data_IF_479393251824
#
_entry.id   IF_479393251824
#
_cell.length_a   1.000
_cell.length_b   1.000
_cell.length_c   1.000
_cell.angle_alpha   90.00
_cell.angle_beta   90.00
_cell.angle_gamma   90.00
#
_symmetry.space_group_name_H-M   'P 1'
#
loop_
_entity.id
_entity.type
_entity.pdbx_description
1 polymer ?
#
# COMPACT_ATOMS: atom_id res chain seq x y z
N UNK A 1 4.58 15.08 -19.14
CA UNK A 1 4.65 13.22 -18.15
C UNK A 1 3.90 12.32 -18.93
N UNK A 2 4.93 12.10 -19.42
CA UNK A 2 4.97 10.96 -20.74
C UNK A 2 5.47 9.54 -20.41
N UNK A 3 6.52 9.29 -19.15
CA UNK A 3 6.86 8.01 -18.46
C UNK A 3 6.45 7.64 -17.81
N UNK A 4 5.72 6.45 -17.93
CA UNK A 4 4.74 5.42 -16.73
C UNK A 4 6.60 4.98 -15.75
N UNK A 5 6.06 5.18 -14.48
CA UNK A 5 7.23 4.77 -13.68
C UNK A 5 6.87 3.17 -13.98
N UNK A 6 8.02 2.86 -13.83
CA UNK A 6 7.74 1.40 -14.03
C UNK A 6 8.84 1.01 -12.48
N UNK A 7 7.76 0.26 -11.82
CA UNK A 7 7.86 -0.49 -10.75
C UNK A 7 9.64 -1.67 -10.48
N UNK A 8 10.22 -1.43 -9.46
CA UNK A 8 11.44 -2.51 -9.42
C UNK A 8 10.55 -3.94 -9.17
N UNK A 9 10.84 -5.27 -8.83
CA UNK A 9 10.61 -6.43 -8.70
C UNK A 9 10.23 -6.11 -7.29
N UNK A 10 10.71 -5.69 -6.94
CA UNK A 10 10.85 -5.59 -4.72
C UNK A 10 9.51 -4.76 -4.95
N UNK A 11 9.75 -3.42 -5.44
CA UNK A 11 8.65 -2.35 -5.11
C UNK A 11 7.07 -3.39 -5.15
N UNK A 12 6.87 -3.99 -6.54
CA UNK A 12 5.80 -4.53 -6.89
C UNK A 12 5.65 -5.59 -5.63
N UNK A 13 7.03 -6.75 -5.23
CA UNK A 13 6.33 -7.52 -4.31
C UNK A 13 5.74 -6.59 -3.05
N UNK A 14 6.64 -5.71 -2.40
CA UNK A 14 6.45 -4.66 -1.16
C UNK A 14 4.49 -4.25 -1.59
N UNK A 15 3.76 -3.91 -2.48
CA UNK A 15 2.93 -3.69 -2.95
C UNK A 15 1.86 -4.57 -2.90
N UNK A 16 2.08 -6.14 -2.88
CA UNK A 16 1.38 -7.09 -2.93
C UNK A 16 1.15 -7.57 -1.73
N UNK A 17 2.43 -7.60 -0.68
CA UNK A 17 2.62 -8.06 0.30
C UNK A 17 1.70 -7.04 1.38
N UNK A 18 1.68 -5.80 1.23
CA UNK A 18 0.90 -5.01 2.30
C UNK A 18 -0.62 -4.67 1.60
N UNK A 19 -0.76 -5.51 0.14
CA UNK A 19 -1.84 -5.60 0.31
C UNK A 19 -3.04 -6.69 0.87
N UNK A 20 -2.50 -7.93 0.87
CA UNK A 20 -2.42 -8.82 1.75
C UNK A 20 -2.75 -8.25 3.32
N UNK A 21 -2.02 -7.78 3.96
CA UNK A 21 -2.08 -6.65 4.89
C UNK A 21 -3.15 -6.44 5.26
N UNK A 22 -3.60 -5.47 4.19
CA UNK A 22 -4.51 -4.24 3.98
C UNK A 22 -6.17 -5.56 4.15
N UNK A 23 -5.75 -6.64 3.85
CA UNK A 23 -7.43 -7.81 3.54
C UNK A 23 -7.68 -7.51 4.81
N UNK A 24 -6.44 -8.09 5.48
CA UNK A 24 -6.68 -8.75 7.42
C UNK A 24 -6.95 -7.71 8.37
N UNK A 25 -6.91 -6.54 7.56
CA UNK A 25 -7.54 -5.29 8.94
C UNK A 25 -8.85 -4.94 8.98
N UNK A 26 -9.44 -4.55 10.43
CA UNK A 26 -10.38 -4.37 10.26
C UNK A 26 -10.53 -2.95 9.93
N UNK A 27 -11.86 -2.62 9.79
CA UNK A 27 -12.41 -1.26 9.64
C UNK A 27 -11.28 -0.28 9.97
N UNK A 28 -11.49 0.07 11.16
CA UNK A 28 -11.00 0.74 12.28
C UNK A 28 -9.46 0.72 12.00
N UNK A 29 -8.95 -0.54 12.30
CA UNK A 29 -7.27 -0.27 12.15
C UNK A 29 -6.93 0.16 10.87
N UNK A 30 -7.80 -0.31 9.69
CA UNK A 30 -7.17 0.52 8.19
C UNK A 30 -7.41 1.92 7.90
N UNK A 31 -8.63 2.47 8.58
CA UNK A 31 -8.83 3.68 8.98
C UNK A 31 -7.82 4.65 9.71
N UNK A 32 -7.26 4.20 10.43
CA UNK A 32 -6.25 4.79 11.53
C UNK A 32 -5.18 4.63 10.65
N UNK A 33 -4.53 3.89 10.30
CA UNK A 33 -3.71 3.13 9.28
C UNK A 33 -3.93 4.70 8.17
N UNK A 34 -4.81 4.82 7.14
CA UNK A 34 -4.73 5.76 6.21
C UNK A 34 -4.84 7.14 7.00
N UNK A 35 -4.77 7.62 8.22
CA UNK A 35 -4.67 8.77 8.78
C UNK A 35 -3.31 8.96 8.93
N UNK A 36 -2.56 7.94 9.54
CA UNK A 36 -1.21 7.97 9.62
C UNK A 36 -0.14 7.85 8.35
N UNK A 37 -0.87 7.27 7.17
CA UNK A 37 0.20 7.25 6.06
C UNK A 37 -0.03 8.74 4.94
N UNK A 38 -1.04 9.40 5.57
CA UNK A 38 -1.20 10.71 4.84
C UNK A 38 -0.85 12.11 5.47
N UNK A 39 -0.83 11.54 7.45
CA UNK A 39 0.15 12.88 8.21
C UNK A 39 1.32 13.63 6.95
#
# INVERSE_FOLDING_TARGET
MNQSIKLSLEQEFSLRSFGSQVQQMSREQAQEFLLKLYE
#
